data_IF_881253924332
#
_entry.id   IF_881253924332
#
_cell.length_a   1.000
_cell.length_b   1.000
_cell.length_c   1.000
_cell.angle_alpha   90.00
_cell.angle_beta   90.00
_cell.angle_gamma   90.00
#
_symmetry.space_group_name_H-M   'P 1'
#
loop_
_entity.id
_entity.type
_entity.pdbx_description
1 polymer ?
#
# COMPACT_ATOMS: atom_id res chain seq x y z
N UNK A 1 33.03 -42.39 5.83
CA UNK A 1 33.00 -43.37 6.95
C UNK A 1 33.65 -42.65 7.97
N UNK A 2 32.51 -42.79 8.74
CA UNK A 2 32.74 -42.63 10.66
C UNK A 2 31.84 -41.44 11.01
N UNK A 3 30.55 -42.01 11.18
CA UNK A 3 29.60 -41.62 12.45
C UNK A 3 30.01 -41.71 14.17
N UNK A 4 29.69 -40.52 14.78
CA UNK A 4 29.83 -40.60 16.15
C UNK A 4 28.27 -40.04 16.73
N UNK A 5 27.49 -41.16 17.82
CA UNK A 5 26.78 -41.12 18.47
C UNK A 5 27.06 -40.14 20.23
N UNK A 6 26.27 -39.99 20.49
CA UNK A 6 25.85 -39.26 22.14
C UNK A 6 25.66 -38.07 22.41
N UNK A 7 25.16 -37.95 23.22
CA UNK A 7 23.98 -38.25 24.15
C UNK A 7 22.69 -37.22 24.93
N UNK A 8 21.67 -38.21 25.11
CA UNK A 8 20.72 -36.96 25.41
C UNK A 8 20.80 -36.71 27.56
N UNK A 9 20.12 -35.70 27.99
CA UNK A 9 18.71 -36.09 28.58
C UNK A 9 17.91 -35.12 28.32
N UNK A 10 16.12 -35.29 27.97
CA UNK A 10 15.57 -35.15 29.10
C UNK A 10 14.69 -34.04 29.89
N UNK A 11 14.23 -32.82 29.48
CA UNK A 11 13.07 -32.55 30.67
C UNK A 11 12.15 -31.57 29.78
N UNK A 12 10.72 -33.10 30.21
CA UNK A 12 10.18 -32.82 30.74
C UNK A 12 9.55 -31.21 30.73
N UNK A 13 8.27 -31.05 29.93
CA UNK A 13 7.08 -29.92 30.14
C UNK A 13 6.22 -30.63 29.90
N UNK A 14 5.12 -30.49 30.94
CA UNK A 14 3.24 -30.92 31.10
C UNK A 14 2.68 -30.36 29.59
N UNK A 15 2.12 -30.78 29.39
CA UNK A 15 0.18 -30.64 28.85
C UNK A 15 0.05 -29.61 30.03
N UNK A 16 -0.32 -28.61 29.13
CA UNK A 16 -1.11 -27.39 29.61
C UNK A 16 -2.38 -27.13 28.33
N UNK A 17 -3.65 -27.68 27.97
CA UNK A 17 -4.17 -26.97 26.94
C UNK A 17 -4.50 -25.55 27.01
N UNK A 18 -4.16 -24.88 26.38
CA UNK A 18 -4.80 -23.22 25.96
C UNK A 18 -5.87 -23.31 24.79
N UNK A 19 -7.13 -22.73 25.30
CA UNK A 19 -8.08 -23.27 24.27
C UNK A 19 -7.41 -21.57 23.38
N UNK A 20 -7.67 -22.03 21.52
CA UNK A 20 -7.03 -21.30 20.81
C UNK A 20 -8.60 -20.37 20.54
N UNK A 21 -8.57 -19.10 21.22
CA UNK A 21 -9.72 -17.93 20.68
C UNK A 21 -9.39 -17.65 19.34
N UNK A 22 -9.92 -18.33 18.38
CA UNK A 22 -9.47 -18.01 16.99
C UNK A 22 -9.69 -16.17 16.84
N UNK A 23 -8.85 -15.13 16.90
CA UNK A 23 -8.69 -14.46 16.53
C UNK A 23 -8.89 -14.06 14.83
N UNK A 24 -9.45 -13.56 14.05
CA UNK A 24 -9.86 -13.22 12.87
C UNK A 24 -8.10 -13.01 12.51
N UNK A 25 -7.81 -13.20 11.33
CA UNK A 25 -6.46 -12.67 10.52
C UNK A 25 -6.58 -11.06 10.61
N UNK A 26 -6.10 -10.42 11.30
CA UNK A 26 -5.44 -9.07 11.20
C UNK A 26 -5.18 -9.17 9.46
N UNK A 27 -6.39 -8.00 9.04
CA UNK A 27 -5.96 -7.55 7.85
C UNK A 27 -3.92 -7.02 7.17
N UNK A 28 -3.21 -7.58 6.78
CA UNK A 28 -2.13 -6.65 6.75
C UNK A 28 -1.76 -5.54 6.81
N UNK A 29 -1.80 -4.49 7.68
CA UNK A 29 -1.65 -3.28 8.28
C UNK A 29 -0.60 -2.41 7.10
N UNK A 30 -1.26 -2.31 5.91
CA UNK A 30 -0.28 -2.21 4.98
C UNK A 30 0.99 -1.11 5.98
N UNK A 31 2.67 -1.71 5.45
CA UNK A 31 3.15 -1.29 6.28
C UNK A 31 3.38 0.37 6.46
N UNK A 32 3.62 0.95 7.60
CA UNK A 32 3.51 2.25 7.69
C UNK A 32 5.14 2.67 7.24
N UNK A 33 4.62 3.24 5.80
CA UNK A 33 5.80 3.34 5.00
C UNK A 33 6.13 4.80 5.94
N UNK A 34 7.47 4.49 6.66
CA UNK A 34 8.18 5.54 6.75
C UNK A 34 8.03 6.95 7.72
N UNK A 35 8.50 7.01 9.30
CA UNK A 35 8.24 7.75 10.10
C UNK A 35 10.26 8.28 9.53
N UNK A 36 10.75 7.78 9.17
CA UNK A 36 11.90 7.55 8.98
C UNK A 36 12.61 8.64 7.67
N UNK A 37 11.40 9.03 6.96
CA UNK A 37 12.12 10.05 5.59
C UNK A 37 11.49 11.01 6.17
N UNK A 38 11.14 11.67 7.36
CA UNK A 38 11.05 12.64 8.23
C UNK A 38 12.02 13.43 8.69
N UNK A 39 13.23 12.56 8.81
CA UNK A 39 14.81 13.25 9.52
C UNK A 39 15.68 13.48 8.59
N UNK A 40 15.46 13.37 7.31
CA UNK A 40 16.61 13.99 6.44
C UNK A 40 15.98 15.15 5.46
N UNK A 41 14.63 16.10 6.23
CA UNK A 41 14.18 17.18 5.33
C UNK A 41 14.94 18.21 6.23
N UNK A 42 14.96 17.89 7.10
CA UNK A 42 15.88 19.42 8.33
C UNK A 42 17.17 19.85 8.23
N UNK A 43 17.29 19.32 6.82
CA UNK A 43 19.03 20.16 6.36
C UNK A 43 19.34 20.77 5.03
N UNK A 44 18.25 20.61 4.40
CA UNK A 44 18.24 21.40 3.31
C UNK A 44 18.09 23.22 3.39
N UNK A 45 19.36 23.62 3.45
CA UNK A 45 19.01 24.99 3.68
C UNK A 45 18.63 25.88 2.06
N UNK A 46 17.81 26.66 2.46
CA UNK A 46 16.55 27.04 1.40
C UNK A 46 17.24 28.29 1.04
N UNK A 47 17.97 27.92 0.14
CA UNK A 47 18.58 28.85 -1.02
C UNK A 47 17.32 29.83 -1.63
N UNK A 48 17.09 31.07 -1.92
CA UNK A 48 16.20 31.55 -3.00
C UNK A 48 15.91 29.90 -3.90
N UNK A 49 14.03 30.11 -4.08
CA UNK A 49 13.24 29.21 -4.82
C UNK A 49 13.96 29.04 -5.87
N UNK A 50 14.49 28.14 -6.98
CA UNK A 50 15.34 27.89 -7.90
C UNK A 50 13.74 28.28 -9.10
N UNK A 51 14.33 29.24 -10.33
CA UNK A 51 13.78 30.08 -10.81
C UNK A 51 12.91 29.14 -12.12
N UNK A 52 11.93 29.27 -12.59
CA UNK A 52 11.06 28.42 -13.61
C UNK A 52 12.18 28.16 -14.89
N UNK A 53 12.43 26.90 -15.27
CA UNK A 53 13.33 26.46 -16.37
C UNK A 53 13.24 27.39 -17.55
N UNK A 54 12.66 28.27 -18.26
CA UNK A 54 12.30 29.15 -19.27
C UNK A 54 13.24 30.31 -18.91
N UNK A 55 13.19 30.33 -17.67
CA UNK A 55 13.63 31.84 -16.76
C UNK A 55 15.12 31.51 -16.57
N UNK A 56 15.57 30.52 -16.16
CA UNK A 56 17.18 29.91 -16.01
C UNK A 56 17.83 29.94 -17.23
N UNK A 57 17.14 29.79 -18.46
CA UNK A 57 17.17 29.87 -19.44
C UNK A 57 17.72 31.12 -20.32
N UNK A 58 16.65 31.80 -20.08
CA UNK A 58 16.66 32.92 -20.53
C UNK A 58 17.99 34.00 -19.86
N UNK A 59 18.14 34.06 -18.08
CA UNK A 59 18.92 34.59 -17.53
C UNK A 59 20.37 34.20 -17.56
N UNK A 60 20.69 32.97 -18.60
CA UNK A 60 21.83 32.54 -18.42
C UNK A 60 22.67 33.13 -20.15
N UNK A 61 21.52 33.08 -20.96
CA UNK A 61 21.68 34.02 -22.37
C UNK A 61 21.83 35.44 -21.54
N UNK A 62 20.87 35.97 -20.69
CA UNK A 62 21.21 37.62 -20.46
C UNK A 62 22.51 37.88 -20.26
N UNK A 63 23.08 36.50 -19.13
CA UNK A 63 24.66 36.98 -18.07
C UNK A 63 25.50 36.86 -19.75
N UNK A 64 25.94 36.51 -20.70
CA UNK A 64 26.33 35.64 -21.80
C UNK A 64 27.08 34.22 -21.90
N UNK A 65 26.27 33.93 -21.06
CA UNK A 65 26.90 32.26 -20.73
C UNK A 65 26.92 31.07 -21.30
N UNK A 66 25.52 31.62 -22.32
CA UNK A 66 24.86 30.96 -22.79
C UNK A 66 24.67 31.62 -24.38
N UNK A 67 24.78 30.76 -25.66
CA UNK A 67 24.46 31.40 -26.72
C UNK A 67 23.02 31.11 -26.86
N UNK A 68 21.92 32.27 -27.53
CA UNK A 68 20.73 31.97 -27.73
C UNK A 68 20.28 31.41 -29.07
N UNK A 69 19.52 29.99 -28.76
CA UNK A 69 19.15 29.07 -29.48
C UNK A 69 17.37 29.08 -29.50
N UNK A 70 16.58 29.38 -30.53
CA UNK A 70 15.26 28.95 -30.40
C UNK A 70 14.62 27.74 -30.16
N UNK A 71 15.61 26.76 -30.64
CA UNK A 71 14.89 25.87 -30.31
C UNK A 71 15.28 24.89 -28.54
N UNK A 72 16.72 25.45 -27.95
CA UNK A 72 16.08 25.41 -27.10
C UNK A 72 15.61 26.50 -25.88
N UNK A 73 15.04 27.56 -26.16
CA UNK A 73 14.32 28.16 -25.76
C UNK A 73 12.89 27.66 -26.08
N UNK A 74 12.49 27.34 -27.27
CA UNK A 74 10.92 26.33 -26.83
C UNK A 74 10.90 24.89 -25.93
N UNK A 75 12.27 24.74 -25.95
CA UNK A 75 12.02 23.22 -24.94
C UNK A 75 11.96 23.69 -23.53
N UNK A 76 12.76 24.75 -23.51
CA UNK A 76 12.80 25.60 -21.69
C UNK A 76 11.30 25.68 -21.45
N UNK A 77 10.64 26.02 -22.59
CA UNK A 77 9.10 26.43 -22.02
C UNK A 77 7.92 25.54 -21.98
N UNK A 78 8.58 24.41 -23.07
CA UNK A 78 7.60 23.09 -22.42
C UNK A 78 7.68 22.66 -21.20
N UNK A 79 9.33 22.85 -20.78
CA UNK A 79 9.82 21.87 -19.32
C UNK A 79 9.24 22.87 -18.39
N UNK A 80 8.35 24.20 -18.94
CA UNK A 80 8.06 25.02 -17.60
C UNK A 80 6.53 24.85 -17.66
N UNK A 81 6.21 24.25 -18.70
CA UNK A 81 4.22 24.38 -18.64
C UNK A 81 4.50 22.77 -18.03
N UNK A 82 5.19 21.68 -18.11
CA UNK A 82 5.06 20.57 -17.50
C UNK A 82 5.75 20.60 -16.13
N UNK A 83 6.05 21.92 -15.77
CA UNK A 83 6.43 21.87 -13.89
C UNK A 83 5.54 22.44 -13.72
N UNK A 84 4.50 23.45 -14.11
CA UNK A 84 3.41 24.03 -13.50
C UNK A 84 2.10 22.91 -13.88
N UNK A 85 2.01 21.60 -14.59
CA UNK A 85 0.95 20.75 -14.31
C UNK A 85 1.63 19.44 -13.47
N UNK A 86 2.88 19.66 -12.87
CA UNK A 86 3.61 18.81 -12.20
C UNK A 86 3.13 19.33 -10.76
N UNK A 87 3.33 20.64 -10.84
CA UNK A 87 2.39 21.72 -9.61
C UNK A 87 1.07 21.14 -9.39
N UNK A 88 0.52 21.65 -10.08
CA UNK A 88 -1.26 21.21 -9.74
C UNK A 88 -1.68 19.92 -9.65
N UNK A 89 -0.65 19.19 -10.14
CA UNK A 89 -1.01 17.39 -10.03
C UNK A 89 -0.45 17.24 -8.25
N UNK A 90 0.76 17.86 -8.23
CA UNK A 90 0.73 17.42 -6.35
C UNK A 90 -0.59 17.86 -5.53
N UNK A 91 -0.92 19.21 -5.83
CA UNK A 91 -1.84 20.06 -5.23
C UNK A 91 -2.81 19.05 -4.97
N UNK A 92 -3.61 18.43 -6.22
CA UNK A 92 -4.30 17.65 -6.35
C UNK A 92 -4.13 16.19 -5.80
N UNK A 93 -3.58 15.83 -5.73
CA UNK A 93 -2.81 14.30 -4.79
C UNK A 93 -2.95 14.40 -3.23
N UNK A 94 -2.13 16.03 -3.21
CA UNK A 94 -2.68 16.30 -1.29
C UNK A 94 -4.33 16.46 -1.26
N UNK A 95 -4.85 17.13 -1.52
CA UNK A 95 -6.55 16.81 -1.50
C UNK A 95 -7.07 15.29 -1.60
N UNK A 96 -6.64 14.71 -2.92
CA UNK A 96 -6.83 13.34 -2.79
C UNK A 96 -6.53 12.51 -1.56
N UNK A 97 -5.16 12.80 -1.06
CA UNK A 97 -5.38 11.72 -0.12
C UNK A 97 -5.58 12.21 1.14
N UNK A 98 -6.20 13.74 1.18
CA UNK A 98 -6.94 14.04 2.21
C UNK A 98 -8.82 13.68 2.93
N UNK A 99 -8.99 13.52 1.14
CA UNK A 99 -10.32 12.87 0.91
C UNK A 99 -10.25 11.42 1.27
N UNK A 100 -9.19 10.60 0.83
CA UNK A 100 -9.48 9.12 1.05
C UNK A 100 -9.52 9.12 2.57
N UNK A 101 -8.46 9.97 3.36
CA UNK A 101 -8.14 9.10 4.48
C UNK A 101 -9.32 9.74 5.56
N UNK A 102 -10.38 10.53 5.19
CA UNK A 102 -11.72 11.53 5.71
C UNK A 102 -12.40 10.29 5.64
N UNK A 103 -12.65 9.12 4.21
CA UNK A 103 -13.25 8.71 3.73
C UNK A 103 -12.92 7.15 4.10
N UNK A 104 -11.76 6.64 4.76
CA UNK A 104 -11.63 5.86 4.90
C UNK A 104 -11.74 5.74 6.67
N UNK A 105 -11.43 6.92 7.23
CA UNK A 105 -12.20 7.05 8.63
C UNK A 105 -13.51 7.07 9.14
N UNK A 106 -14.10 7.86 8.18
CA UNK A 106 -16.15 7.72 8.21
C UNK A 106 -16.33 6.16 7.86
N UNK A 107 -15.82 5.41 7.02
CA UNK A 107 -16.38 4.04 6.75
C UNK A 107 -15.59 3.38 7.88
N UNK A 108 -14.62 3.47 8.52
CA UNK A 108 -14.13 2.21 9.32
C UNK A 108 -14.71 3.15 10.87
N UNK A 109 -15.46 3.99 11.14
CA UNK A 109 -16.35 4.50 11.90
C UNK A 109 -17.60 3.90 12.13
N UNK A 110 -18.54 4.41 11.11
CA UNK A 110 -19.39 2.91 9.90
C UNK A 110 -19.79 1.78 10.67
N UNK A 111 -18.46 1.56 10.35
CA UNK A 111 -18.17 0.03 10.30
C UNK A 111 -17.92 -0.99 11.52
N UNK A 112 -17.68 0.38 12.48
CA UNK A 112 -17.68 0.01 13.85
C UNK A 112 -19.02 -0.09 14.92
N UNK A 113 -19.60 1.04 14.03
CA UNK A 113 -20.66 0.90 14.43
C UNK A 113 -22.01 0.27 14.53
N UNK A 114 -22.14 -0.34 13.01
CA UNK A 114 -22.57 -1.14 12.44
C UNK A 114 -22.18 -3.04 13.54
N UNK A 115 -21.23 -2.91 13.83
CA UNK A 115 -20.77 -3.93 14.80
C UNK A 115 -20.96 -4.39 15.99
N UNK A 116 -21.54 -2.99 16.82
CA UNK A 116 -21.49 -2.71 17.64
C UNK A 116 -23.37 -3.17 18.05
N UNK A 117 -24.15 -2.30 16.81
CA UNK A 117 -25.70 -2.47 16.76
C UNK A 117 -25.96 -4.01 16.53
N UNK A 118 -25.25 -4.71 15.55
CA UNK A 118 -25.46 -6.25 15.99
C UNK A 118 -25.10 -7.04 17.18
N UNK A 119 -23.87 -6.74 17.46
CA UNK A 119 -23.32 -7.70 19.15
C UNK A 119 -24.80 -7.50 19.90
N UNK A 120 -25.78 -5.76 20.03
CA UNK A 120 -26.50 -5.83 21.14
C UNK A 120 -27.93 -6.20 20.45
N UNK A 121 -28.12 -6.13 19.61
CA UNK A 121 -29.41 -6.82 18.52
C UNK A 121 -29.35 -8.56 18.69
N UNK A 122 -28.14 -9.12 19.25
CA UNK A 122 -27.92 -10.59 19.43
C UNK A 122 -28.07 -10.43 20.63
N UNK A 123 -27.56 -9.62 21.50
CA UNK A 123 -27.42 -10.03 22.91
C UNK A 123 -28.92 -9.73 23.34
N UNK A 124 -29.97 -8.19 23.14
CA UNK A 124 -31.17 -8.85 22.96
C UNK A 124 -32.43 -9.94 22.16
N UNK A 125 -31.71 -10.82 20.94
CA UNK A 125 -32.04 -12.07 20.83
C UNK A 125 -31.72 -12.70 21.63
N UNK A 126 -30.56 -13.28 22.12
CA UNK A 126 -30.19 -13.67 23.34
C UNK A 126 -31.04 -14.21 24.69
N UNK A 127 -31.76 -12.94 25.08
CA UNK A 127 -31.98 -12.17 26.34
C UNK A 127 -33.90 -12.74 26.25
N UNK A 128 -34.57 -12.42 24.69
CA UNK A 128 -35.75 -12.49 24.56
C UNK A 128 -36.35 -13.77 24.03
N UNK A 129 -35.37 -14.73 23.83
CA UNK A 129 -35.16 -15.93 23.43
C UNK A 129 -34.88 -16.75 24.85
N UNK A 130 -34.60 -16.42 25.87
CA UNK A 130 -34.57 -17.22 26.98
C UNK A 130 -35.94 -16.97 27.64
N UNK A 131 -36.36 -15.53 27.96
CA UNK A 131 -37.96 -15.46 28.95
C UNK A 131 -38.76 -16.01 27.58
N UNK A 132 -39.02 -16.59 26.06
CA UNK A 132 -39.79 -17.62 25.31
C UNK A 132 -39.88 -18.51 24.78
N UNK A 133 -38.68 -18.85 25.29
CA UNK A 133 -38.25 -20.81 24.96
C UNK A 133 -38.70 -21.70 25.50
N UNK A 134 -39.72 -21.64 26.76
CA UNK A 134 -40.51 -22.67 27.10
C UNK A 134 -41.68 -23.30 26.21
N UNK A 135 -42.06 -22.33 25.59
CA UNK A 135 -43.87 -22.76 24.78
C UNK A 135 -43.38 -22.76 23.26
N UNK A 136 -42.12 -22.38 22.37
CA UNK A 136 -42.36 -21.79 20.96
C UNK A 136 -41.03 -23.13 20.35
N UNK A 137 -40.41 -23.84 21.04
CA UNK A 137 -39.47 -24.55 20.70
C UNK A 137 -39.65 -25.83 20.16
N UNK A 138 -40.86 -26.22 20.72
CA UNK A 138 -41.09 -27.61 20.58
C UNK A 138 -42.02 -27.72 18.78
N UNK A 139 -42.46 -26.70 18.37
CA UNK A 139 -43.01 -26.59 17.14
C UNK A 139 -42.23 -26.03 15.98
N UNK A 140 -41.36 -24.90 16.15
CA UNK A 140 -40.70 -24.49 14.88
C UNK A 140 -39.19 -25.20 14.35
N UNK A 141 -39.17 -26.22 15.68
CA UNK A 141 -37.95 -27.00 15.41
C UNK A 141 -37.76 -28.26 14.20
N UNK A 142 -38.82 -28.16 14.20
CA UNK A 142 -39.17 -28.97 12.83
C UNK A 142 -39.25 -28.86 11.44
N UNK A 143 -38.80 -27.82 10.82
CA UNK A 143 -39.07 -26.99 9.40
C UNK A 143 -37.93 -26.41 9.28
N UNK A 144 -36.68 -25.76 10.23
CA UNK A 144 -36.18 -25.12 10.00
C UNK A 144 -34.62 -25.18 10.46
N UNK A 145 -34.18 -27.01 9.31
CA UNK A 145 -32.41 -27.07 10.04
C UNK A 145 -32.41 -28.12 8.91
N UNK A 146 -31.83 -27.37 7.66
CA UNK A 146 -31.77 -28.23 6.50
C UNK A 146 -30.74 -26.82 5.64
N UNK A 147 -29.53 -27.22 5.42
CA UNK A 147 -28.63 -26.16 4.57
C UNK A 147 -28.31 -24.77 4.67
N UNK A 148 -28.29 -24.47 6.03
CA UNK A 148 -27.12 -23.03 5.97
C UNK A 148 -25.39 -23.99 6.60
N UNK A 149 -25.21 -23.71 5.57
CA UNK A 149 -23.36 -24.28 6.14
C UNK A 149 -22.84 -23.18 6.96
N UNK A 150 -22.02 -23.76 7.86
CA UNK A 150 -21.59 -23.09 9.31
C UNK A 150 -20.51 -21.93 8.72
N UNK A 151 -20.74 -20.56 8.27
CA UNK A 151 -20.10 -19.93 7.15
C UNK A 151 -20.93 -19.06 6.82
N UNK A 152 -21.58 -19.78 5.68
CA UNK A 152 -22.64 -18.27 4.74
C UNK A 152 -23.25 -17.52 5.47
N UNK A 153 -23.92 -17.91 6.67
CA UNK A 153 -25.07 -16.58 7.43
C UNK A 153 -23.60 -15.53 7.49
N UNK A 154 -22.62 -16.08 7.86
CA UNK A 154 -21.24 -14.88 8.60
C UNK A 154 -20.37 -14.16 7.03
N UNK A 155 -20.65 -14.78 6.29
CA UNK A 155 -20.11 -14.47 5.05
C UNK A 155 -21.88 -13.29 3.94
N UNK A 156 -22.55 -13.64 4.30
CA UNK A 156 -23.76 -12.87 3.91
C UNK A 156 -23.90 -11.47 4.77
N UNK A 157 -24.16 -11.64 5.87
CA UNK A 157 -23.82 -10.59 7.09
C UNK A 157 -22.67 -9.65 6.61
N UNK A 158 -21.40 -9.89 6.12
CA UNK A 158 -20.50 -9.62 5.95
C UNK A 158 -20.87 -8.52 5.05
N UNK A 159 -21.20 -9.54 3.91
CA UNK A 159 -21.79 -8.47 2.38
C UNK A 159 -22.85 -7.53 2.61
N UNK A 160 -23.56 -8.05 3.21
CA UNK A 160 -24.94 -6.58 3.67
C UNK A 160 -24.41 -5.59 4.91
N UNK A 161 -23.22 -5.91 5.58
CA UNK A 161 -23.00 -4.73 5.64
C UNK A 161 -21.95 -4.19 5.05
N UNK A 162 -20.83 -4.54 3.90
CA UNK A 162 -20.56 -3.66 2.88
C UNK A 162 -21.24 -2.82 2.07
N UNK A 163 -22.34 -3.89 1.37
CA UNK A 163 -23.44 -2.90 0.78
C UNK A 163 -24.08 -2.00 1.35
N UNK A 164 -24.29 -2.09 2.68
CA UNK A 164 -24.91 -0.46 3.51
C UNK A 164 -24.35 0.56 3.66
N UNK A 165 -22.52 -0.31 3.93
CA UNK A 165 -21.06 1.03 4.22
C UNK A 165 -21.03 1.91 2.97
N UNK A 166 -21.32 1.00 1.64
CA UNK A 166 -21.13 1.71 0.63
C UNK A 166 -22.74 2.74 0.18
N UNK A 167 -23.51 2.41 0.52
CA UNK A 167 -24.65 3.18 0.67
C UNK A 167 -24.44 4.67 1.60
N UNK A 168 -24.16 4.43 2.70
CA UNK A 168 -23.66 5.26 3.72
C UNK A 168 -22.72 6.18 3.96
N UNK A 169 -21.75 5.93 3.25
CA UNK A 169 -20.49 6.66 3.45
C UNK A 169 -20.11 6.92 1.37
N UNK A 170 -20.80 6.38 0.84
CA UNK A 170 -20.79 6.78 -0.42
C UNK A 170 -19.26 6.41 -1.32
N UNK A 171 -18.83 6.70 -2.35
CA UNK A 171 -17.93 6.22 -3.65
C UNK A 171 -16.68 6.71 -2.90
N UNK A 172 -15.47 5.96 -3.12
CA UNK A 172 -14.35 5.79 -2.84
C UNK A 172 -13.66 6.88 -3.99
N UNK A 173 -13.23 8.61 -3.27
CA UNK A 173 -12.45 9.57 -4.21
C UNK A 173 -11.58 8.63 -5.11
N UNK A 174 -11.63 9.49 -6.20
CA UNK A 174 -11.33 9.16 -8.10
C UNK A 174 -9.44 9.92 -7.60
N UNK A 175 -8.41 9.27 -7.49
CA UNK A 175 -6.99 9.93 -7.56
C UNK A 175 -7.09 10.70 -9.21
N UNK A 176 -6.96 11.81 -9.01
CA UNK A 176 -6.33 12.78 -10.04
C UNK A 176 -5.46 12.16 -11.27
N UNK A 177 -5.80 12.53 -12.76
CA UNK A 177 -4.98 11.69 -13.79
C UNK A 177 -3.35 12.43 -14.12
N UNK A 178 -2.48 11.70 -13.43
CA UNK A 178 -1.04 11.81 -13.50
C UNK A 178 -0.72 12.33 -15.02
N UNK A 179 0.38 14.11 -14.92
CA UNK A 179 0.73 14.49 -16.16
C UNK A 179 1.58 13.89 -17.27
N UNK A 180 1.10 13.88 -18.44
CA UNK A 180 2.44 13.29 -19.18
C UNK A 180 3.62 13.68 -19.21
N UNK A 181 4.87 12.81 -19.21
CA UNK A 181 5.97 13.60 -19.34
C UNK A 181 6.69 13.92 -20.67
N UNK A 182 7.52 14.54 -20.79
CA UNK A 182 8.27 14.79 -22.27
C UNK A 182 9.77 13.96 -22.64
N UNK A 183 9.94 13.90 -23.54
CA UNK A 183 10.65 12.77 -24.58
C UNK A 183 11.85 13.99 -25.32
N UNK A 184 13.34 14.11 -24.44
CA UNK A 184 14.25 15.07 -24.79
C UNK A 184 15.19 14.58 -26.23
N UNK A 185 14.69 14.71 -27.63
CA UNK A 185 15.98 13.79 -28.24
C UNK A 185 16.42 15.16 -29.55
N UNK A 186 17.76 14.54 -29.91
CA UNK A 186 18.40 15.14 -30.73
C UNK A 186 20.20 14.96 -30.61
N UNK A 187 20.48 15.85 -31.76
CA UNK A 187 22.46 15.42 -31.83
C UNK A 187 23.10 15.92 -30.25
N UNK A 188 24.12 14.90 -30.36
CA UNK A 188 25.16 15.36 -29.10
C UNK A 188 25.47 16.73 -28.89
N UNK A 189 25.67 17.10 -28.13
CA UNK A 189 26.08 18.38 -27.76
C UNK A 189 24.88 19.26 -27.82
N UNK A 190 23.02 18.99 -28.24
CA UNK A 190 22.25 20.15 -28.27
C UNK A 190 21.96 20.39 -26.92
N UNK A 191 23.04 20.64 -25.74
CA UNK A 191 22.12 20.96 -24.87
C UNK A 191 21.07 20.33 -23.89
N UNK A 192 20.82 18.88 -24.38
CA UNK A 192 19.25 18.47 -23.62
C UNK A 192 19.67 17.98 -22.09
N UNK A 193 21.18 17.23 -21.96
CA UNK A 193 21.64 17.45 -20.30
C UNK A 193 21.21 19.21 -19.39
N UNK A 194 21.96 19.89 -20.21
CA UNK A 194 21.59 21.09 -19.27
C UNK A 194 20.18 21.60 -19.46
N UNK A 195 19.50 21.17 -20.17
CA UNK A 195 17.45 21.24 -20.29
C UNK A 195 17.33 20.66 -18.61
N UNK A 196 17.71 19.47 -18.97
CA UNK A 196 17.06 18.74 -18.11
C UNK A 196 17.77 19.18 -16.69
N UNK A 197 18.78 19.44 -16.59
CA UNK A 197 19.41 19.78 -15.29
C UNK A 197 18.57 21.05 -14.69
N UNK A 198 18.57 22.15 -15.55
CA UNK A 198 17.73 22.96 -15.36
C UNK A 198 16.04 22.99 -14.45
N UNK A 199 15.92 21.99 -15.21
CA UNK A 199 14.10 21.65 -15.07
C UNK A 199 14.38 20.49 -13.34
N UNK A 200 15.32 19.76 -13.71
CA UNK A 200 15.21 19.18 -12.41
C UNK A 200 15.37 20.12 -10.97
N UNK A 201 16.63 20.82 -11.53
CA UNK A 201 16.72 22.14 -10.44
C UNK A 201 15.40 22.49 -9.81
N UNK A 202 14.52 23.42 -11.19
CA UNK A 202 13.66 24.41 -10.96
C UNK A 202 12.61 23.31 -10.00
N UNK A 203 12.19 21.92 -10.32
CA UNK A 203 11.62 20.78 -9.46
C UNK A 203 12.04 20.86 -8.07
N UNK A 204 12.69 21.64 -7.67
CA UNK A 204 13.57 21.35 -6.16
C UNK A 204 13.00 22.62 -5.31
N UNK A 205 11.92 21.60 -4.33
CA UNK A 205 10.78 22.44 -3.17
C UNK A 205 9.61 22.32 -3.77
N UNK A 206 9.62 22.15 -4.99
CA UNK A 206 7.86 21.96 -5.39
C UNK A 206 7.58 19.98 -5.45
N UNK A 207 8.57 19.45 -6.16
CA UNK A 207 8.18 18.27 -6.10
C UNK A 207 8.91 17.23 -4.90
N UNK A 208 7.76 16.46 -3.76
CA UNK A 208 8.72 16.28 -2.79
C UNK A 208 9.04 15.23 -2.92
N UNK A 209 9.00 14.13 -4.60
CA UNK A 209 9.57 12.46 -4.37
C UNK A 209 10.46 12.75 -6.23
N UNK A 210 11.30 12.97 -6.38
CA UNK A 210 11.71 13.41 -7.62
C UNK A 210 12.85 12.14 -7.33
N UNK A 211 13.52 11.92 -8.19
CA UNK A 211 14.69 10.83 -8.67
C UNK A 211 15.35 11.00 -10.08
N UNK A 212 16.73 11.03 -10.26
CA UNK A 212 17.07 11.47 -11.58
C UNK A 212 17.79 9.77 -11.60
N UNK A 213 18.01 9.17 -12.85
CA UNK A 213 18.69 8.25 -13.22
C UNK A 213 19.48 8.49 -14.64
N UNK A 214 20.55 7.94 -15.01
CA UNK A 214 21.27 7.72 -16.09
C UNK A 214 20.95 6.10 -16.15
N UNK A 215 19.92 6.10 -17.76
CA UNK A 215 19.26 4.76 -17.92
C UNK A 215 20.31 3.21 -17.50
N UNK A 216 21.77 3.36 -17.94
CA UNK A 216 22.00 2.37 -17.47
C UNK A 216 22.65 2.13 -16.22
N UNK A 217 22.25 2.98 -15.52
CA UNK A 217 22.49 2.84 -13.95
C UNK A 217 20.89 2.25 -13.46
N UNK A 218 20.10 2.92 -13.84
CA UNK A 218 18.75 2.29 -13.48
C UNK A 218 18.08 0.79 -14.12
N UNK A 219 18.50 0.87 -15.38
CA UNK A 219 18.35 -0.64 -15.51
C UNK A 219 18.79 -1.68 -14.64
N UNK A 220 20.26 -1.67 -14.08
CA UNK A 220 20.91 -2.55 -12.86
C UNK A 220 20.47 -2.42 -12.18
N UNK A 221 19.97 -0.99 -11.53
CA UNK A 221 19.10 -1.33 -10.11
C UNK A 221 17.88 -1.99 -10.21
N UNK A 222 16.94 -1.80 -11.30
CA UNK A 222 15.81 -2.30 -11.46
C UNK A 222 16.09 -3.81 -11.45
N UNK A 223 17.28 -4.24 -12.06
CA UNK A 223 17.42 -6.03 -12.90
C UNK A 223 17.85 -6.59 -11.04
N UNK A 224 18.66 -5.62 -10.31
CA UNK A 224 19.03 -6.62 -8.68
C UNK A 224 17.60 -6.29 -7.78
N UNK A 225 17.08 -5.45 -8.30
CA UNK A 225 15.73 -5.37 -7.16
C UNK A 225 14.82 -6.62 -7.56
N UNK A 226 14.34 -6.65 -8.83
CA UNK A 226 13.69 -7.81 -9.23
C UNK A 226 14.40 -9.33 -8.78
N UNK A 227 15.82 -9.42 -8.98
CA UNK A 227 16.28 -10.53 -9.11
C UNK A 227 16.12 -11.12 -6.85
N UNK A 228 16.22 -9.47 -6.25
CA UNK A 228 15.61 -9.66 -4.97
C UNK A 228 14.83 -10.09 -4.43
N UNK A 229 13.76 -9.64 -5.14
CA UNK A 229 12.47 -9.65 -4.50
C UNK A 229 11.41 -11.28 -5.53
N UNK A 230 12.29 -12.07 -6.45
CA UNK A 230 12.27 -12.96 -6.50
C UNK A 230 12.71 -14.85 -5.92
N UNK A 231 14.18 -13.82 -5.06
CA UNK A 231 14.64 -14.92 -4.01
C UNK A 231 14.18 -14.88 -3.28
N UNK A 232 13.62 -13.84 -2.67
CA UNK A 232 12.73 -13.71 -1.25
C UNK A 232 11.09 -14.39 -1.57
N UNK A 233 10.99 -14.57 -3.01
CA UNK A 233 9.34 -15.41 -2.88
C UNK A 233 9.91 -17.11 -3.39
N UNK A 234 11.16 -17.03 -3.69
CA UNK A 234 11.58 -18.71 -3.59
C UNK A 234 11.83 -19.38 -2.42
N UNK A 235 12.06 -18.55 -1.49
CA UNK A 235 12.68 -18.94 0.10
C UNK A 235 11.45 -18.90 0.68
N UNK A 236 9.67 -18.50 0.65
CA UNK A 236 9.07 -18.55 1.32
C UNK A 236 8.01 -19.49 0.66
N UNK A 237 8.54 -19.80 -0.88
CA UNK A 237 7.86 -21.26 -1.59
C UNK A 237 8.70 -22.61 -0.76
N UNK A 238 9.87 -22.43 -0.99
CA UNK A 238 10.28 -23.45 -0.24
C UNK A 238 10.05 -23.91 1.61
N UNK A 239 9.56 -22.58 2.13
CA UNK A 239 9.16 -22.48 3.65
C UNK A 239 8.00 -22.97 3.51
N UNK A 240 7.02 -22.65 2.49
CA UNK A 240 5.62 -23.60 2.63
C UNK A 240 5.58 -25.03 2.01
N UNK A 241 6.80 -25.20 1.21
CA UNK A 241 6.78 -26.49 0.94
C UNK A 241 7.54 -27.57 1.57
N UNK A 242 8.47 -26.89 2.65
CA UNK A 242 9.01 -27.68 4.05
C UNK A 242 8.03 -28.14 4.98
N UNK A 243 7.01 -27.08 5.22
CA UNK A 243 5.78 -27.41 6.38
C UNK A 243 5.16 -28.25 5.98
N UNK A 244 4.24 -28.32 4.56
CA UNK A 244 3.62 -29.09 3.83
C UNK A 244 4.18 -31.17 3.84
N UNK A 245 5.47 -30.89 3.49
CA UNK A 245 5.72 -32.60 3.74
C UNK A 245 6.19 -32.76 5.18
N UNK A 246 6.74 -31.63 6.09
CA UNK A 246 6.58 -32.13 7.70
C UNK A 246 5.42 -32.22 7.71
N UNK A 247 4.09 -32.00 7.61
CA UNK A 247 2.98 -32.01 7.92
C UNK A 247 2.38 -33.34 6.72
N UNK A 248 3.01 -33.75 6.01
CA UNK A 248 2.59 -35.46 5.39
C UNK A 248 3.47 -36.06 5.91
N UNK A 249 4.35 -36.24 6.56
CA UNK A 249 5.52 -36.98 7.05
C UNK A 249 4.79 -37.66 8.57
N UNK A 250 4.60 -36.61 8.97
CA UNK A 250 3.82 -36.86 10.55
C UNK A 250 2.07 -37.85 10.77
N UNK A 251 1.48 -37.48 9.48
CA UNK A 251 0.11 -38.96 9.24
C UNK A 251 0.77 -39.99 8.72
N UNK A 252 2.29 -40.54 8.02
CA UNK A 252 2.69 -41.54 7.87
C UNK A 252 3.33 -42.83 8.95
N UNK A 253 3.05 -42.61 10.36
CA UNK A 253 3.40 -43.27 10.90
C UNK A 253 2.34 -44.37 11.44
N UNK A 254 2.83 -46.10 11.49
CA UNK A 254 1.92 -46.76 11.36
C UNK A 254 1.91 -47.15 13.29
N UNK A 255 0.60 -46.72 13.43
CA UNK A 255 0.48 -47.17 15.21
C UNK A 255 1.30 -48.54 16.04
#
# INVERSE_FOLDING_TARGET
>A
MLRLRGGLPRRSAALLGAVARDVPPARPQTPAVLPLLRRLHDAADHGPKPGSPLTLYRDLVNQGRLRHDPYQENVASELDTLLRKLERYEMEMEDYHEKLSTWDSSREKERRRLLLEEAEGKQHDGVWIDEKRGFLDKLISRKRRANIEPGVGRWVSYLNREKKLDTLVGQKPVAPVAPKGLYLYGNVGSGKTMLMDMFYGATEGVIKHRKRFHFHEAMLEINDHMHDVWKRRDDESLFTRLLLVGYQASLSMPK
#
